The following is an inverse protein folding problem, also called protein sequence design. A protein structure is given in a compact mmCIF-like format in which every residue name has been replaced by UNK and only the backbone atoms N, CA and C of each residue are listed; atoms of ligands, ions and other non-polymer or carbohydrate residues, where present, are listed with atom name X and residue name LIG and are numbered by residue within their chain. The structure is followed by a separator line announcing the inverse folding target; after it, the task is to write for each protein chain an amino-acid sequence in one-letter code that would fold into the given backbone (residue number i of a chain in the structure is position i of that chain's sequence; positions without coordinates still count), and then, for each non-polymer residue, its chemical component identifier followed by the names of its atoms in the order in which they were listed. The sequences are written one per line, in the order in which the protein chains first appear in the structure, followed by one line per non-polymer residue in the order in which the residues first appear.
data_IF_652753357900
#
_entry.id   IF_652753357900
#
_cell.length_a   1.000
_cell.length_b   1.000
_cell.length_c   1.000
_cell.angle_alpha   90.00
_cell.angle_beta   90.00
_cell.angle_gamma   90.00
#
_symmetry.space_group_name_H-M   'P 1'
#
loop_
_entity.id
_entity.type
_entity.pdbx_description
1 polymer ?
#
# COMPACT_ATOMS: atom_id res chain seq x y z
N UNK A 1 3.10 -11.17 30.57
CA UNK A 1 4.31 -12.19 29.19
C UNK A 1 3.68 -11.14 27.81
N UNK A 2 4.36 -10.76 26.89
CA UNK A 2 4.08 -10.01 25.68
C UNK A 2 3.31 -11.11 24.80
N UNK A 3 2.00 -10.80 25.21
CA UNK A 3 1.10 -11.80 24.29
C UNK A 3 -0.02 -10.84 23.52
N UNK A 4 0.13 -10.27 22.94
CA UNK A 4 -0.92 -9.59 21.95
C UNK A 4 -0.14 -8.85 20.76
N UNK A 5 0.88 -9.56 20.08
CA UNK A 5 0.53 -8.82 18.19
C UNK A 5 -0.58 -8.90 17.88
N UNK A 6 -1.40 -7.58 17.66
CA UNK A 6 -2.55 -8.13 17.07
C UNK A 6 -2.19 -8.54 15.45
N UNK A 7 -3.17 -9.95 15.63
CA UNK A 7 -2.83 -10.88 14.39
C UNK A 7 -3.52 -9.62 13.94
N UNK A 8 -2.67 -8.86 13.19
CA UNK A 8 -3.33 -8.39 11.29
C UNK A 8 -4.41 -9.47 11.14
N UNK A 9 -5.35 -8.84 10.97
CA UNK A 9 -6.78 -9.93 10.46
C UNK A 9 -6.56 -9.59 8.79
N UNK A 10 -5.87 -10.03 8.52
CA UNK A 10 -6.15 -9.83 6.66
C UNK A 10 -7.28 -9.46 6.71
N UNK A 11 -7.82 -8.29 6.29
CA UNK A 11 -9.17 -7.71 5.72
C UNK A 11 -9.48 -8.25 4.81
N UNK A 12 -10.08 -8.90 4.13
CA UNK A 12 -10.41 -8.96 2.66
C UNK A 12 -11.01 -8.00 1.96
N UNK A 13 -10.12 -7.35 1.21
CA UNK A 13 -10.54 -6.29 0.61
C UNK A 13 -10.83 -6.69 -0.73
N UNK A 14 -12.07 -6.37 -1.45
CA UNK A 14 -12.54 -6.42 -2.69
C UNK A 14 -12.15 -5.68 -3.63
N UNK A 15 -11.81 -6.60 -4.95
CA UNK A 15 -11.38 -6.26 -5.79
C UNK A 15 -11.36 -4.81 -6.27
N UNK A 16 -12.77 -4.03 -6.29
CA UNK A 16 -12.77 -2.47 -6.73
C UNK A 16 -11.61 -1.98 -5.89
N UNK A 17 -11.77 -1.73 -4.62
CA UNK A 17 -11.30 -1.59 -3.65
C UNK A 17 -9.41 -2.12 -3.45
N UNK A 18 -9.30 -3.03 -3.76
CA UNK A 18 -8.06 -3.49 -4.00
C UNK A 18 -7.69 -2.87 -5.25
N UNK A 19 -7.98 -2.72 -6.23
CA UNK A 19 -7.79 -1.85 -7.70
C UNK A 19 -7.46 -0.88 -8.05
N UNK A 20 -7.88 0.03 -7.16
CA UNK A 20 -8.53 1.91 -6.54
C UNK A 20 -6.54 1.89 -5.97
N UNK A 21 -6.25 1.19 -4.94
CA UNK A 21 -5.02 1.07 -4.34
C UNK A 21 -4.22 0.70 -5.00
N UNK A 22 -3.92 0.01 -6.00
CA UNK A 22 -3.35 -0.79 -6.91
C UNK A 22 -2.84 0.44 -7.86
N UNK A 23 -4.07 1.10 -8.56
CA UNK A 23 -3.74 2.11 -9.31
C UNK A 23 -2.68 3.40 -8.74
N UNK A 24 -3.44 3.80 -7.18
CA UNK A 24 -2.62 5.02 -6.62
C UNK A 24 -0.85 4.69 -6.75
N UNK A 25 -0.88 3.44 -6.22
CA UNK A 25 0.25 3.03 -5.85
C UNK A 25 1.51 2.97 -7.60
N UNK A 26 1.00 2.65 -8.76
CA UNK A 26 1.17 2.56 -9.52
C UNK A 26 1.69 4.01 -10.55
N UNK A 27 0.80 4.89 -10.19
CA UNK A 27 1.02 6.67 -10.65
C UNK A 27 1.59 6.83 -9.91
N UNK A 28 1.99 6.76 -8.16
CA UNK A 28 2.49 7.10 -7.64
C UNK A 28 3.69 6.77 -8.12
N UNK A 29 4.23 5.51 -8.28
CA UNK A 29 5.41 4.78 -8.59
C UNK A 29 6.25 5.85 -10.15
N UNK A 30 4.77 5.73 -11.20
CA UNK A 30 5.15 6.61 -12.44
C UNK A 30 5.80 7.73 -12.57
N UNK A 31 5.18 9.00 -11.22
CA UNK A 31 5.64 10.06 -10.91
C UNK A 31 7.34 9.81 -10.51
N UNK A 32 7.30 9.54 -9.53
CA UNK A 32 8.84 9.29 -9.20
C UNK A 32 9.80 9.30 -10.22
N UNK A 33 9.82 8.03 -10.98
CA UNK A 33 9.98 7.84 -12.02
C UNK A 33 10.30 8.69 -13.02
N UNK A 34 9.99 9.56 -13.33
CA UNK A 34 9.29 10.98 -14.26
C UNK A 34 10.12 11.90 -13.26
N UNK A 35 10.23 12.16 -12.39
CA UNK A 35 11.14 13.20 -11.20
C UNK A 35 10.33 14.23 -11.00
N UNK A 36 8.86 13.54 -11.24
CA UNK A 36 7.72 14.53 -10.76
C UNK A 36 7.76 14.58 -9.51
N UNK A 37 7.33 15.81 -8.45
CA UNK A 37 7.28 15.96 -7.29
C UNK A 37 5.93 15.04 -6.85
N UNK A 38 6.18 13.86 -5.78
CA UNK A 38 5.39 13.28 -5.32
C UNK A 38 5.96 12.39 -3.93
N UNK A 39 5.73 12.56 -2.79
CA UNK A 39 6.05 11.95 -1.46
C UNK A 39 6.89 10.25 -1.95
N UNK A 40 7.72 10.29 -1.41
CA UNK A 40 8.45 8.55 -1.12
C UNK A 40 6.99 7.65 -0.98
N UNK A 41 7.06 6.33 -0.52
CA UNK A 41 6.16 5.70 -0.16
C UNK A 41 6.19 5.43 1.23
N UNK A 42 5.11 5.50 1.72
CA UNK A 42 5.45 5.23 3.28
C UNK A 42 5.35 3.17 3.13
N UNK A 43 6.03 2.95 4.83
CA UNK A 43 6.50 1.51 5.06
C UNK A 43 4.55 0.72 4.90
N UNK A 44 3.43 1.77 5.29
CA UNK A 44 2.23 0.79 5.02
C UNK A 44 2.09 1.04 3.39
N UNK A 45 2.10 2.32 2.54
CA UNK A 45 1.77 1.60 1.07
C UNK A 45 3.02 0.40 0.94
N UNK A 46 3.88 0.48 1.09
CA UNK A 46 4.56 -0.88 0.46
C UNK A 46 3.79 -2.27 1.24
N UNK A 47 3.30 -2.40 2.28
CA UNK A 47 2.83 -3.33 3.04
C UNK A 47 1.30 -3.72 1.89
N UNK A 48 0.64 -2.87 1.90
CA UNK A 48 -0.32 -2.94 1.18
C UNK A 48 -0.02 -3.31 -0.65
N UNK A 49 0.81 -2.43 -1.16
CA UNK A 49 1.04 -2.97 -2.68
C UNK A 49 1.58 -4.49 -2.18
N UNK A 50 2.35 -5.54 -1.69
CA UNK A 50 2.68 -6.61 -1.13
C UNK A 50 1.45 -7.13 -1.21
N UNK A 51 0.42 -7.39 -1.59
CA UNK A 51 -0.84 -8.06 -0.50
C UNK A 51 -1.14 -9.10 -1.80
#
# INVERSE_FOLDING_TARGET
GRDSMAINERKVIDLEHGWEYMQKGITKLRNILEGLPEPQFSSEDYMMLYT
#
